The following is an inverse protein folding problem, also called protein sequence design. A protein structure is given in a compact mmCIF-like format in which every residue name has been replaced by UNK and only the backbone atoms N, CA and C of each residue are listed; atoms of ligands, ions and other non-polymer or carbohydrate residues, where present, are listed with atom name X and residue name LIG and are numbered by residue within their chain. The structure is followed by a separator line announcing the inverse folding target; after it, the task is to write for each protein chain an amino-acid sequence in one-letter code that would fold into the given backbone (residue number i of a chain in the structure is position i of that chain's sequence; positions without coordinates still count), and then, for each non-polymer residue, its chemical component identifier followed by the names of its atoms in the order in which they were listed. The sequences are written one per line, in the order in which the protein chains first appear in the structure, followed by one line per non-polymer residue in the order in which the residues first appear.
data_IF_528698420036
#
_entry.id   IF_528698420036
#
_cell.length_a   1.000
_cell.length_b   1.000
_cell.length_c   1.000
_cell.angle_alpha   90.00
_cell.angle_beta   90.00
_cell.angle_gamma   90.00
#
_symmetry.space_group_name_H-M   'P 1'
#
loop_
_entity.id
_entity.type
_entity.pdbx_description
1 polymer ?
#
# COMPACT_ATOMS: atom_id res chain seq x y z
N UNK A 1 -19.34 -17.26 -5.53
CA UNK A 1 -20.46 -16.80 -4.82
C UNK A 1 -19.65 -16.75 -3.24
N UNK A 2 -19.00 -15.44 -2.62
CA UNK A 2 -18.51 -15.11 -1.76
C UNK A 2 -19.26 -14.88 -0.38
N UNK A 3 -19.29 -16.07 0.32
CA UNK A 3 -19.48 -16.02 1.75
C UNK A 3 -19.52 -14.73 2.40
N UNK A 4 -21.11 -14.09 2.63
CA UNK A 4 -21.16 -12.84 3.28
C UNK A 4 -20.35 -12.72 5.10
N UNK A 5 -20.43 -13.98 5.34
CA UNK A 5 -19.29 -14.32 6.84
C UNK A 5 -18.16 -13.61 6.70
N UNK A 6 -17.43 -13.86 5.64
CA UNK A 6 -15.88 -13.53 5.44
C UNK A 6 -15.64 -11.76 4.96
N UNK A 7 -16.55 -11.13 4.12
CA UNK A 7 -16.25 -9.85 3.95
C UNK A 7 -16.19 -8.79 4.68
N UNK A 8 -15.40 -7.68 4.44
CA UNK A 8 -14.58 -6.36 5.03
C UNK A 8 -16.28 -5.64 4.58
N UNK A 9 -16.20 -4.95 5.76
CA UNK A 9 -16.75 -3.74 5.71
C UNK A 9 -16.25 -2.99 4.74
N UNK A 10 -17.32 -1.81 4.46
CA UNK A 10 -16.64 -0.57 3.91
C UNK A 10 -15.58 0.18 4.93
N UNK A 11 -15.77 0.25 6.11
CA UNK A 11 -15.36 0.87 7.44
C UNK A 11 -13.60 0.10 7.58
N UNK A 12 -13.49 -1.33 7.45
CA UNK A 12 -12.49 -1.89 7.34
C UNK A 12 -11.49 -1.88 6.55
N UNK A 13 -12.24 -1.74 5.10
CA UNK A 13 -11.26 -1.22 3.48
C UNK A 13 -10.85 -0.02 3.91
N UNK A 14 -11.55 1.16 4.30
CA UNK A 14 -11.19 2.38 4.82
C UNK A 14 -9.78 2.64 5.66
N UNK A 15 -10.11 1.94 6.72
CA UNK A 15 -9.14 1.74 7.81
C UNK A 15 -7.47 1.11 7.21
N UNK A 16 -7.71 -0.18 6.72
CA UNK A 16 -6.55 -1.10 6.32
C UNK A 16 -5.99 0.13 4.98
N UNK A 17 -6.41 0.30 4.13
CA UNK A 17 -6.38 1.54 3.02
C UNK A 17 -5.38 2.71 3.65
N UNK A 18 -6.29 3.59 4.61
CA UNK A 18 -5.42 4.41 5.13
C UNK A 18 -4.19 4.25 6.07
N UNK A 19 -4.19 2.98 6.63
CA UNK A 19 -3.50 2.23 7.52
C UNK A 19 -1.90 2.17 6.72
N UNK A 20 -2.61 1.30 5.46
CA UNK A 20 -1.50 0.71 4.31
C UNK A 20 -0.68 2.02 3.91
N UNK A 21 -0.99 3.25 3.33
CA UNK A 21 -1.28 4.33 2.58
C UNK A 21 -0.09 5.02 3.62
N UNK A 22 0.10 5.20 4.86
CA UNK A 22 0.65 6.16 5.92
C UNK A 22 1.78 4.80 6.48
N UNK A 23 1.76 3.79 6.07
CA UNK A 23 3.23 3.25 6.29
C UNK A 23 4.13 3.36 5.15
N UNK A 24 3.51 3.41 3.98
CA UNK A 24 4.17 3.70 2.71
C UNK A 24 4.58 4.70 2.51
N UNK A 25 4.46 5.47 3.17
CA UNK A 25 4.79 7.37 3.22
C UNK A 25 5.60 7.24 4.31
N UNK A 26 5.33 6.63 5.42
CA UNK A 26 6.67 6.57 6.78
C UNK A 26 7.97 6.11 6.19
N UNK A 27 7.48 4.42 5.73
CA UNK A 27 8.44 3.83 5.02
C UNK A 27 9.84 4.56 4.33
N UNK A 28 9.03 5.14 3.04
CA UNK A 28 9.84 6.19 1.83
C UNK A 28 10.33 7.16 2.44
N UNK A 29 9.76 7.52 3.48
CA UNK A 29 10.43 8.84 4.91
C UNK A 29 11.67 8.33 5.49
N UNK A 30 11.80 7.29 5.92
CA UNK A 30 12.16 6.30 7.00
C UNK A 30 13.83 6.72 6.31
N UNK A 31 13.21 6.12 5.23
CA UNK A 31 14.54 5.16 4.26
C UNK A 31 15.52 6.53 3.69
N UNK A 32 15.46 7.76 4.21
CA UNK A 32 16.01 8.98 4.07
C UNK A 32 16.93 8.63 5.12
N UNK A 33 16.79 8.42 6.48
CA UNK A 33 17.79 8.72 7.26
C UNK A 33 18.78 7.72 7.10
N UNK A 34 19.90 7.95 7.38
CA UNK A 34 21.63 7.08 7.56
C UNK A 34 21.20 6.07 8.39
N UNK A 35 20.94 6.11 9.60
CA UNK A 35 20.95 5.16 10.68
C UNK A 35 19.73 4.60 10.63
N UNK A 36 19.29 3.64 10.08
CA UNK A 36 17.76 2.36 9.88
C UNK A 36 18.28 2.05 9.53
N UNK A 37 17.53 0.64 10.17
CA UNK A 37 17.71 -1.37 9.50
C UNK A 37 17.20 -1.21 8.35
N UNK A 38 18.07 -1.49 7.06
CA UNK A 38 17.31 -1.11 6.16
C UNK A 38 16.24 -2.52 5.59
N UNK A 39 15.17 -2.67 4.66
CA UNK A 39 14.28 -3.84 4.02
C UNK A 39 15.43 -4.84 3.51
N UNK A 40 14.30 -5.75 3.45
CA UNK A 40 14.46 -7.24 2.49
C UNK A 40 13.55 -7.24 1.38
N UNK A 41 13.05 -6.01 0.60
CA UNK A 41 12.39 -5.89 -0.40
C UNK A 41 12.53 -6.34 -1.56
N UNK A 42 13.50 -6.44 -2.29
CA UNK A 42 14.03 -7.06 -3.17
C UNK A 42 15.05 -7.93 -3.28
N UNK A 43 15.95 -8.04 -2.68
CA UNK A 43 17.06 -9.10 -2.33
C UNK A 43 17.39 -9.46 -0.69
N UNK A 44 17.27 -10.32 -0.60
CA UNK A 44 17.23 -10.98 0.84
C UNK A 44 19.01 -11.04 1.11
N UNK A 45 19.09 -10.10 1.88
CA UNK A 45 19.80 -10.53 3.02
C UNK A 45 20.23 -10.28 4.53
N UNK A 46 20.54 -11.71 4.92
CA UNK A 46 20.29 -12.04 6.32
C UNK A 46 21.07 -10.96 7.57
N UNK A 47 21.76 -9.91 7.00
CA UNK A 47 22.46 -9.28 8.15
C UNK A 47 21.49 -8.16 8.41
N UNK A 48 20.32 -7.71 7.71
CA UNK A 48 19.48 -7.15 7.35
C UNK A 48 18.36 -7.23 8.58
N UNK A 49 17.52 -8.35 8.98
CA UNK A 49 17.81 -9.96 10.20
C UNK A 49 18.02 -9.46 11.30
N UNK A 50 19.72 -9.42 11.24
CA UNK A 50 20.46 -9.56 12.77
C UNK A 50 20.69 -8.00 13.06
N UNK A 51 20.76 -7.32 12.10
CA UNK A 51 20.41 -5.51 12.64
C UNK A 51 18.94 -5.77 13.74
N UNK A 52 18.40 -5.62 12.84
CA UNK A 52 16.83 -5.30 13.49
C UNK A 52 16.69 -6.28 14.64
N UNK A 53 17.03 -7.65 14.66
CA UNK A 53 16.90 -8.45 16.34
C UNK A 53 18.02 -7.79 16.82
N UNK A 54 19.28 -6.95 16.55
CA UNK A 54 19.83 -6.12 17.33
C UNK A 54 19.34 -5.01 18.07
N UNK A 55 18.52 -4.13 17.65
CA UNK A 55 18.24 -3.16 17.28
C UNK A 55 16.65 -3.32 18.55
N UNK A 56 15.92 -4.67 18.19
CA UNK A 56 15.22 -4.85 19.34
C UNK A 56 15.69 -5.14 20.79
N UNK A 57 16.65 -6.39 20.99
CA UNK A 57 17.18 -6.85 22.07
C UNK A 57 17.73 -5.16 22.72
N UNK A 58 18.31 -4.55 22.54
CA UNK A 58 19.21 -3.55 22.74
C UNK A 58 18.16 -2.45 23.29
N UNK A 59 16.66 -2.30 23.17
CA UNK A 59 16.09 -1.40 23.24
C UNK A 59 16.25 -0.17 22.83
N UNK A 60 16.62 -0.06 21.53
CA UNK A 60 17.49 1.48 20.99
C UNK A 60 15.84 2.37 20.63
N UNK A 61 16.41 3.44 20.96
CA UNK A 61 15.73 4.78 20.99
C UNK A 61 15.11 4.69 19.45
N UNK A 62 15.89 4.12 18.65
CA UNK A 62 15.25 4.34 17.11
C UNK A 62 14.34 3.00 16.60
N UNK A 63 14.21 2.18 17.71
CA UNK A 63 13.42 0.79 17.11
C UNK A 63 12.24 0.78 16.25
N UNK A 64 11.56 2.26 17.03
CA UNK A 64 10.00 2.27 16.42
C UNK A 64 10.57 2.65 14.59
N UNK A 65 11.65 3.54 14.47
CA UNK A 65 12.01 3.88 13.23
C UNK A 65 12.53 2.49 12.38
N UNK A 66 13.28 1.94 13.10
CA UNK A 66 13.59 0.83 11.80
C UNK A 66 12.66 -0.86 11.76
N UNK A 67 12.00 -0.68 12.88
CA UNK A 67 10.64 -1.11 12.42
C UNK A 67 9.71 -1.00 10.93
N UNK A 68 10.04 0.52 11.01
CA UNK A 68 9.11 0.66 9.88
C UNK A 68 9.87 0.60 8.81
N UNK A 69 11.07 0.93 8.53
CA UNK A 69 11.96 1.04 7.48
C UNK A 69 12.46 -0.65 7.13
N UNK A 70 12.06 -1.07 7.99
CA UNK A 70 12.60 -2.93 7.97
C UNK A 70 10.80 -2.99 6.85
N UNK A 71 9.76 -3.38 7.74
CA UNK A 71 8.34 -3.78 7.05
C UNK A 71 7.47 -2.13 6.95
N UNK A 72 7.79 -1.42 6.23
CA UNK A 72 6.97 -0.81 6.23
C UNK A 72 6.37 -0.79 4.79
N UNK A 73 7.47 -1.65 3.68
CA UNK A 73 7.64 -1.93 2.60
C UNK A 73 5.93 -2.68 2.23
N UNK A 74 5.20 -3.81 3.32
CA UNK A 74 4.26 -4.71 3.15
C UNK A 74 3.04 -3.50 2.97
N UNK A 75 3.36 -2.65 2.90
CA UNK A 75 2.14 -0.97 3.03
C UNK A 75 1.46 -1.43 1.71
N UNK A 76 2.62 -1.64 0.61
CA UNK A 76 2.32 -1.71 -0.31
C UNK A 76 1.42 -3.09 -1.06
N UNK A 77 1.57 -4.41 -0.63
CA UNK A 77 1.03 -4.82 -1.23
C UNK A 77 -0.44 -5.14 -0.71
N UNK A 78 -0.52 -4.85 0.61
CA UNK A 78 -1.84 -4.69 1.67
C UNK A 78 -2.95 -3.58 0.94
N UNK A 79 -2.18 -1.98 -0.03
CA UNK A 79 -2.63 -1.49 -0.61
C UNK A 79 -3.55 -1.48 -1.80
N UNK A 80 -2.61 -2.71 -2.37
CA UNK A 80 -2.91 -3.29 -3.85
C UNK A 80 -3.88 -4.13 -3.64
N UNK A 81 -4.01 -5.06 -2.53
CA UNK A 81 -5.04 -6.28 -2.35
C UNK A 81 -6.51 -5.37 -2.24
N UNK A 82 -6.39 -4.44 -1.17
CA UNK A 82 -7.10 -3.60 -1.26
C UNK A 82 -7.77 -2.94 -2.02
N UNK A 83 -7.48 -2.08 -3.44
CA UNK A 83 -7.72 -2.11 -4.69
C UNK A 83 -8.67 -3.26 -5.46
N UNK A 84 -7.94 -3.96 -5.69
CA UNK A 84 -8.25 -5.09 -5.86
C UNK A 84 -9.49 -5.77 -5.24
N UNK A 85 -9.93 -5.70 -4.09
CA UNK A 85 -10.84 -6.47 -3.26
C UNK A 85 -12.10 -5.32 -3.46
N UNK A 86 -11.88 -3.89 -3.21
CA UNK A 86 -12.89 -3.44 -3.65
C UNK A 86 -13.59 -2.97 -5.38
N UNK A 87 -12.81 -3.77 -6.05
CA UNK A 87 -12.87 -3.51 -7.52
C UNK A 87 -14.05 -4.63 -7.36
N UNK A 88 -13.59 -5.84 -7.14
CA UNK A 88 -14.54 -7.26 -6.97
C UNK A 88 -16.01 -7.00 -6.49
N UNK A 89 -15.68 -6.48 -5.25
CA UNK A 89 -17.07 -5.92 -4.62
C UNK A 89 -17.92 -5.14 -4.89
N UNK A 90 -17.89 -3.93 -5.78
CA UNK A 90 -17.97 -3.06 -6.85
C UNK A 90 -19.26 -3.68 -7.89
N UNK A 91 -18.03 -4.48 -8.86
CA UNK A 91 -18.44 -4.97 -10.61
C UNK A 91 -18.95 -6.44 -10.22
N UNK A 92 -18.76 -7.31 -9.22
CA UNK A 92 -18.77 -9.23 -9.36
C UNK A 92 -19.91 -8.77 -8.73
N UNK A 93 -20.63 -8.04 -7.67
CA UNK A 93 -21.61 -8.43 -7.15
C UNK A 93 -22.97 -7.51 -7.66
N UNK A 94 -22.91 -6.64 -8.49
CA UNK A 94 -24.03 -6.11 -8.72
C UNK A 94 -24.61 -6.33 -10.20
N UNK A 95 -24.48 -7.08 -10.40
CA UNK A 95 -24.81 -7.37 -11.95
C UNK A 95 -24.77 -6.18 -12.98
N UNK A 96 -23.53 -5.74 -12.91
CA UNK A 96 -23.42 -4.66 -13.84
C UNK A 96 -23.29 -4.90 -15.28
N UNK A 97 -23.76 -4.54 -15.94
CA UNK A 97 -23.24 -5.24 -17.82
C UNK A 97 -22.08 -4.25 -17.67
N UNK A 98 -21.02 -4.74 -17.93
CA UNK A 98 -19.50 -3.98 -18.05
C UNK A 98 -19.36 -4.13 -19.70
N UNK A 99 -19.60 -3.72 -20.45
CA UNK A 99 -18.74 -3.16 -21.68
C UNK A 99 -17.17 -3.02 -21.32
N UNK A 100 -16.51 -4.12 -21.35
CA UNK A 100 -14.88 -3.79 -21.09
C UNK A 100 -14.58 -2.92 -22.08
N UNK A 101 -14.60 -2.71 -23.02
CA UNK A 101 -14.26 -1.22 -23.68
C UNK A 101 -14.55 -0.31 -23.63
N UNK A 102 -15.80 0.55 -23.16
CA UNK A 102 -16.29 1.73 -22.72
C UNK A 102 -15.86 1.69 -21.36
N UNK A 103 -15.52 0.44 -20.42
CA UNK A 103 -14.85 0.22 -19.00
C UNK A 103 -13.05 1.08 -19.13
N UNK A 104 -12.49 0.29 -20.28
CA UNK A 104 -11.22 0.49 -20.10
C UNK A 104 -10.82 1.91 -20.79
N UNK A 105 -11.84 2.10 -21.63
CA UNK A 105 -11.48 3.66 -22.45
C UNK A 105 -11.73 4.80 -21.29
N UNK A 106 -12.60 4.65 -20.48
CA UNK A 106 -13.10 5.46 -18.98
C UNK A 106 -11.82 5.36 -18.16
N UNK A 107 -10.93 4.20 -17.86
CA UNK A 107 -9.98 4.13 -16.79
C UNK A 107 -8.48 5.17 -18.05
N UNK A 108 -8.77 4.82 -18.99
CA UNK A 108 -7.36 5.04 -19.26
C UNK A 108 -7.26 6.45 -19.36
N UNK A 109 -8.72 7.01 -19.84
CA UNK A 109 -9.09 8.67 -20.18
C UNK A 109 -8.63 9.31 -18.97
N UNK A 110 -8.98 8.68 -17.64
CA UNK A 110 -8.56 9.26 -16.25
C UNK A 110 -7.72 9.00 -15.61
N UNK A 111 -6.72 8.27 -15.89
CA UNK A 111 -4.96 7.84 -15.80
C UNK A 111 -4.37 9.06 -16.74
N UNK A 112 -4.74 9.22 -17.96
CA UNK A 112 -4.11 9.83 -19.13
C UNK A 112 -4.55 11.49 -18.32
N UNK A 113 -5.37 12.16 -18.20
CA UNK A 113 -5.20 13.17 -17.80
C UNK A 113 -4.45 13.21 -16.22
N UNK A 114 -4.54 12.48 -15.44
CA UNK A 114 -3.82 12.49 -14.24
C UNK A 114 -2.11 12.72 -14.74
N UNK A 115 -1.80 12.09 -15.58
CA UNK A 115 -0.47 11.96 -15.92
C UNK A 115 0.00 13.25 -16.80
N UNK A 116 -0.93 14.13 -16.79
CA UNK A 116 -0.84 15.48 -17.82
C UNK A 116 -0.40 16.79 -16.93
N UNK A 117 0.54 17.13 -17.01
CA UNK A 117 1.08 18.60 -15.96
C UNK A 117 0.07 19.20 -16.12
N UNK A 118 -0.92 20.00 -17.16
CA UNK A 118 -1.50 21.38 -17.23
C UNK A 118 -2.85 21.37 -16.45
N UNK A 119 -3.21 20.52 -15.24
CA UNK A 119 -4.49 20.35 -14.53
C UNK A 119 -4.02 20.53 -12.73
N UNK A 120 -1.98 20.40 -12.67
CA UNK A 120 -1.64 20.87 -11.22
C UNK A 120 -1.31 22.09 -11.16
N UNK A 121 -1.51 23.16 -12.08
CA UNK A 121 -0.60 24.58 -11.78
C UNK A 121 -1.79 26.00 -12.35
N UNK A 122 -3.46 25.28 -12.17
CA UNK A 122 -4.55 26.32 -12.36
C UNK A 122 -5.57 26.18 -11.56
N UNK A 123 -4.73 26.63 -10.13
CA UNK A 123 -5.26 27.73 -8.80
C UNK A 123 -4.33 28.47 -8.30
#
# INVERSE_FOLDING_TARGET
MINEKYQMTLDDTLVLRSISILIIILHNYIHRFSNVVLENQHVYYPERNKELIDSFLEFDSGLFLDLISHYGHYGVPVFVFQSGYGLVMKYEKKEVSLKFRKFMKRHADKLWLLLLPDHACSE
#
